data_IF_141325370395
#
_entry.id   IF_141325370395
#
_cell.length_a   1.000
_cell.length_b   1.000
_cell.length_c   1.000
_cell.angle_alpha   90.00
_cell.angle_beta   90.00
_cell.angle_gamma   90.00
#
_symmetry.space_group_name_H-M   'P 1'
#
loop_
_entity.id
_entity.type
_entity.pdbx_description
1 polymer ?
#
# COMPACT_ATOMS: atom_id res chain seq x y z
N UNK A 1 -48.84 21.89 -26.57
CA UNK A 1 -47.60 22.18 -25.65
C UNK A 1 -46.58 21.44 -26.11
N UNK A 2 -45.08 21.83 -26.48
CA UNK A 2 -43.93 21.48 -26.67
C UNK A 2 -43.52 20.63 -26.12
N UNK A 3 -43.00 19.69 -26.52
CA UNK A 3 -41.80 18.57 -24.96
C UNK A 3 -40.80 18.90 -24.48
N UNK A 4 -40.98 18.73 -23.42
CA UNK A 4 -39.80 19.12 -22.58
C UNK A 4 -38.24 18.18 -22.58
N UNK A 5 -37.63 18.98 -23.02
CA UNK A 5 -35.86 18.63 -23.45
C UNK A 5 -35.19 18.61 -22.41
N UNK A 6 -35.66 17.79 -21.34
CA UNK A 6 -34.96 17.78 -20.24
C UNK A 6 -33.89 16.56 -19.57
N UNK A 7 -32.13 16.89 -19.70
CA UNK A 7 -31.68 16.05 -18.76
C UNK A 7 -30.57 15.13 -18.75
N UNK A 8 -29.24 15.29 -19.68
CA UNK A 8 -28.31 15.41 -18.98
C UNK A 8 -27.25 15.83 -19.64
N UNK A 9 -26.57 17.28 -19.51
CA UNK A 9 -25.02 17.88 -19.97
C UNK A 9 -24.53 16.80 -19.39
N UNK A 10 -23.79 15.53 -20.16
CA UNK A 10 -22.64 14.72 -20.00
C UNK A 10 -21.47 15.16 -21.14
N UNK A 11 -20.45 15.98 -21.01
CA UNK A 11 -19.97 16.66 -21.69
C UNK A 11 -19.64 15.13 -22.79
N UNK A 12 -19.53 16.05 -24.51
CA UNK A 12 -19.62 14.62 -24.78
C UNK A 12 -18.11 14.90 -25.45
N UNK A 13 -17.21 14.03 -24.82
CA UNK A 13 -15.93 14.22 -25.31
C UNK A 13 -15.92 12.59 -26.53
N UNK A 14 -14.90 12.80 -27.85
CA UNK A 14 -15.39 11.84 -28.47
C UNK A 14 -14.43 10.27 -27.93
N UNK A 15 -14.97 9.76 -27.89
CA UNK A 15 -14.68 8.14 -27.62
C UNK A 15 -13.29 7.84 -27.51
N UNK A 16 -12.64 8.08 -28.72
CA UNK A 16 -11.13 7.95 -29.08
C UNK A 16 -9.90 9.12 -27.66
N UNK A 17 -10.60 10.09 -27.39
CA UNK A 17 -9.93 10.79 -26.76
C UNK A 17 -10.04 10.41 -25.34
N UNK A 18 -11.05 9.63 -24.70
CA UNK A 18 -11.41 8.75 -23.59
C UNK A 18 -10.49 8.19 -23.75
N UNK A 19 -10.48 6.89 -24.76
CA UNK A 19 -9.62 5.80 -24.74
C UNK A 19 -8.08 6.18 -25.03
N UNK A 20 -7.55 6.96 -25.38
CA UNK A 20 -6.16 7.64 -25.34
C UNK A 20 -5.89 8.21 -24.20
N UNK A 21 -6.73 8.61 -23.41
CA UNK A 21 -6.75 9.60 -22.12
C UNK A 21 -6.46 8.40 -20.77
N UNK A 22 -7.11 6.86 -21.22
CA UNK A 22 -7.36 5.65 -20.05
C UNK A 22 -5.84 5.22 -20.34
N UNK A 23 -5.40 4.86 -21.59
CA UNK A 23 -4.45 4.06 -21.62
C UNK A 23 -3.27 4.83 -21.61
N UNK A 24 -2.92 5.85 -21.27
CA UNK A 24 -1.54 6.71 -21.17
C UNK A 24 -1.46 7.13 -20.02
N UNK A 25 -2.69 6.83 -19.06
CA UNK A 25 -3.18 7.30 -17.89
C UNK A 25 -1.41 7.09 -16.58
N UNK A 26 -0.76 8.07 -16.45
CA UNK A 26 0.44 7.95 -15.43
C UNK A 26 0.48 7.61 -14.07
N UNK A 27 -1.18 7.23 -13.83
CA UNK A 27 -1.46 6.96 -12.24
C UNK A 27 -1.33 9.17 -11.60
N UNK A 28 -1.66 8.36 -10.39
CA UNK A 28 -1.22 9.90 -9.40
C UNK A 28 -0.30 9.38 -8.51
N UNK A 29 0.74 10.16 -7.80
CA UNK A 29 1.40 9.79 -6.95
C UNK A 29 1.13 9.40 -5.84
N UNK A 30 1.43 8.32 -5.28
CA UNK A 30 1.42 7.54 -4.22
C UNK A 30 0.23 6.77 -4.29
N UNK A 31 -0.32 6.34 -5.35
CA UNK A 31 -1.88 5.37 -5.37
C UNK A 31 -1.08 4.60 -6.65
N UNK A 32 -0.98 2.95 -5.93
CA UNK A 32 -0.23 2.20 -6.56
C UNK A 32 1.21 2.80 -7.42
N UNK A 33 2.09 3.81 -6.42
CA UNK A 33 3.07 4.29 -7.53
C UNK A 33 4.45 3.65 -7.40
N UNK A 34 5.06 2.94 -8.74
CA UNK A 34 5.60 2.26 -8.93
C UNK A 34 7.19 3.11 -9.13
N UNK A 35 8.26 2.97 -7.90
CA UNK A 35 9.09 3.63 -7.41
C UNK A 35 10.40 3.02 -7.83
N UNK A 36 9.94 1.92 -8.43
CA UNK A 36 11.29 1.48 -9.40
C UNK A 36 11.61 -0.23 -8.99
N UNK A 37 12.60 -1.02 -9.58
CA UNK A 37 12.90 -2.51 -9.21
C UNK A 37 14.79 -2.59 -9.10
N UNK A 38 14.58 -3.20 -7.81
CA UNK A 38 16.01 -2.89 -7.10
C UNK A 38 16.44 -4.47 -6.55
N UNK A 39 18.24 -4.32 -7.16
CA UNK A 39 19.33 -5.55 -6.73
C UNK A 39 18.71 -5.47 -5.83
N UNK A 40 19.00 -7.14 -5.11
CA UNK A 40 19.28 -7.20 -3.99
C UNK A 40 20.25 -7.63 -3.17
N UNK A 41 21.43 -8.35 -4.67
CA UNK A 41 22.87 -8.18 -4.10
C UNK A 41 23.65 -6.95 -3.72
N UNK A 42 23.23 -5.64 -3.71
CA UNK A 42 23.87 -4.88 -2.81
C UNK A 42 23.10 -4.73 -1.48
N UNK A 43 21.94 -5.28 -1.15
CA UNK A 43 21.18 -4.75 -0.01
C UNK A 43 21.67 -5.71 0.91
N UNK A 44 21.84 -7.75 0.52
CA UNK A 44 21.34 -8.60 1.66
C UNK A 44 22.93 -9.95 0.77
N UNK A 45 23.20 -9.65 -0.41
CA UNK A 45 24.36 -10.20 -1.22
C UNK A 45 23.51 -11.46 -1.70
N UNK A 46 21.88 -11.22 -1.66
CA UNK A 46 21.52 -12.44 -2.68
C UNK A 46 21.12 -12.29 -3.64
N UNK A 47 21.16 -13.20 -4.80
CA UNK A 47 20.36 -12.58 -6.36
C UNK A 47 18.84 -12.35 -6.36
N UNK A 48 19.11 -11.90 -7.44
CA UNK A 48 16.87 -11.15 -7.76
C UNK A 48 17.08 -9.61 -7.17
N UNK A 49 15.66 -9.51 -7.56
CA UNK A 49 15.41 -8.04 -7.38
C UNK A 49 13.71 -7.79 -6.33
N UNK A 50 13.71 -6.44 -6.14
CA UNK A 50 12.76 -5.99 -5.52
C UNK A 50 12.00 -5.01 -6.47
N UNK A 51 10.68 -4.99 -6.31
CA UNK A 51 9.72 -3.96 -6.89
C UNK A 51 9.35 -3.18 -5.63
N UNK A 52 9.94 -1.90 -5.66
CA UNK A 52 8.76 -0.85 -4.49
C UNK A 52 7.86 0.08 -5.11
N UNK A 53 6.56 -0.39 -4.83
CA UNK A 53 5.20 0.46 -4.34
C UNK A 53 5.04 1.23 -3.33
N UNK A 54 4.76 2.74 -3.39
CA UNK A 54 4.19 3.76 -2.68
C UNK A 54 2.71 3.71 -2.86
N UNK A 55 1.83 3.45 -1.73
CA UNK A 55 0.61 3.50 -1.84
C UNK A 55 0.12 4.34 -0.41
N UNK A 56 -0.94 5.16 -0.61
CA UNK A 56 -1.70 6.29 0.51
C UNK A 56 -2.62 5.13 1.09
N UNK A 57 -2.69 4.57 0.88
CA UNK A 57 -4.57 3.47 1.20
C UNK A 57 -3.77 3.34 2.94
N UNK A 58 -5.18 4.11 3.70
CA UNK A 58 -4.82 3.74 5.00
C UNK A 58 -6.32 3.53 5.92
N UNK A 59 -6.92 3.48 5.08
CA UNK A 59 -8.05 2.84 5.70
C UNK A 59 -8.32 1.16 4.78
N UNK A 60 -8.79 0.56 5.72
CA UNK A 60 -8.53 -1.20 5.55
C UNK A 60 -9.34 -1.51 4.20
N UNK A 61 -10.18 -0.93 3.71
CA UNK A 61 -10.45 -1.24 2.33
C UNK A 61 -9.32 -1.00 1.11
N UNK A 62 -8.67 0.21 1.14
CA UNK A 62 -7.86 0.80 0.28
C UNK A 62 -6.52 -0.15 0.42
N UNK A 63 -6.29 -0.58 1.32
CA UNK A 63 -5.48 -1.44 1.43
C UNK A 63 -5.67 -2.85 1.07
N UNK A 64 -6.85 -3.25 1.39
CA UNK A 64 -7.41 -4.48 0.55
C UNK A 64 -6.83 -4.71 -0.72
N UNK A 65 -7.58 -3.04 -1.44
CA UNK A 65 -7.68 -3.10 -3.01
C UNK A 65 -5.99 -2.89 -3.44
N UNK A 66 -5.22 -2.51 -2.53
CA UNK A 66 -3.95 -2.58 -3.19
C UNK A 66 -3.17 -3.97 -3.63
N UNK A 67 -4.00 -5.24 -1.84
CA UNK A 67 -3.41 -6.18 -1.72
C UNK A 67 -3.89 -6.88 -3.39
N UNK A 68 -5.33 -6.67 -3.53
CA UNK A 68 -5.81 -7.71 -4.63
C UNK A 68 -5.08 -7.09 -5.83
N UNK A 69 -4.77 -5.95 -6.14
CA UNK A 69 -3.90 -5.37 -7.35
C UNK A 69 -2.53 -6.20 -7.68
N UNK A 70 -1.94 -6.08 -6.16
CA UNK A 70 -0.57 -6.56 -6.07
C UNK A 70 -0.47 -8.05 -6.55
N UNK A 71 -1.33 -8.90 -6.07
CA UNK A 71 -1.52 -10.47 -6.23
C UNK A 71 -2.34 -10.67 -7.55
N UNK A 72 -3.22 -9.98 -8.33
CA UNK A 72 -3.15 -9.95 -9.44
C UNK A 72 -2.32 -9.71 -10.68
N UNK A 73 -1.44 -8.85 -10.42
CA UNK A 73 -0.63 -8.40 -11.16
C UNK A 73 0.84 -9.12 -11.37
N UNK A 74 1.08 -9.52 -10.05
CA UNK A 74 2.24 -10.63 -9.20
C UNK A 74 2.17 -11.72 -8.88
N UNK A 75 1.28 -12.68 -9.43
CA UNK A 75 0.77 -14.40 -8.41
C UNK A 75 2.14 -14.83 -7.79
N UNK A 76 2.90 -14.93 -8.27
CA UNK A 76 4.27 -15.67 -7.83
C UNK A 76 5.20 -14.86 -7.10
N UNK A 77 4.95 -13.54 -6.73
CA UNK A 77 5.76 -12.76 -5.89
C UNK A 77 5.12 -12.68 -4.49
N UNK A 78 6.51 -12.46 -3.78
CA UNK A 78 6.17 -12.90 -2.17
C UNK A 78 5.80 -10.72 -2.34
N UNK A 79 4.68 -11.13 -1.38
CA UNK A 79 4.32 -9.64 -1.11
C UNK A 79 4.77 -9.09 0.54
N UNK A 80 5.53 -8.48 0.27
CA UNK A 80 6.38 -7.59 1.92
C UNK A 80 5.77 -6.60 1.62
N UNK A 81 5.06 -6.13 2.77
CA UNK A 81 4.42 -4.96 3.33
C UNK A 81 5.06 -4.45 4.48
N UNK A 82 5.05 -2.70 3.96
CA UNK A 82 5.65 -1.86 5.10
C UNK A 82 4.28 -1.10 5.30
N UNK A 83 3.91 -0.99 6.54
CA UNK A 83 2.62 -0.65 6.68
C UNK A 83 2.51 0.47 7.90
N UNK A 84 2.39 1.91 8.09
CA UNK A 84 2.13 2.79 9.27
C UNK A 84 0.86 3.19 9.68
N UNK A 85 0.36 2.21 10.54
CA UNK A 85 -0.75 3.06 10.79
C UNK A 85 -1.23 4.23 10.99
N UNK A 86 -2.49 5.14 10.14
CA UNK A 86 -2.83 6.56 10.69
C UNK A 86 -3.56 6.91 11.71
N UNK A 87 -3.56 7.78 12.49
CA UNK A 87 -4.23 8.05 14.02
C UNK A 87 -4.34 6.61 14.43
N UNK A 88 -4.77 7.17 15.79
CA UNK A 88 -4.94 6.14 16.79
C UNK A 88 -6.43 5.61 16.60
N UNK A 89 -6.95 6.76 16.85
CA UNK A 89 -8.71 6.66 16.61
C UNK A 89 -9.02 5.74 15.91
N UNK A 90 -8.46 5.64 14.16
CA UNK A 90 -8.79 5.27 13.46
C UNK A 90 -8.25 3.75 13.34
N UNK A 91 -7.23 3.15 13.81
CA UNK A 91 -6.62 2.01 14.03
C UNK A 91 -7.27 1.21 15.22
N UNK A 92 -8.05 1.73 16.31
CA UNK A 92 -8.74 1.23 17.39
C UNK A 92 -10.15 1.17 16.73
N UNK A 93 -11.15 1.65 16.01
CA UNK A 93 -12.21 2.13 15.53
C UNK A 93 -12.02 0.93 14.46
N UNK A 94 -11.07 0.46 13.90
CA UNK A 94 -10.99 -0.70 12.50
C UNK A 94 -10.16 -1.43 12.64
N UNK A 95 -9.42 -1.88 14.47
CA UNK A 95 -8.46 -2.70 14.48
C UNK A 95 -8.71 -4.10 14.25
N UNK A 96 -10.25 -4.63 13.63
CA UNK A 96 -10.69 -5.87 13.61
C UNK A 96 -10.73 -6.09 12.26
N UNK A 97 -10.95 -4.75 11.08
CA UNK A 97 -10.86 -4.96 9.56
C UNK A 97 -9.18 -4.92 9.70
N UNK A 98 -8.52 -3.44 9.90
CA UNK A 98 -7.68 -3.64 10.20
C UNK A 98 -6.54 -5.49 9.85
N UNK A 99 -6.51 -5.85 11.02
CA UNK A 99 -5.94 -7.22 11.41
C UNK A 99 -6.83 -8.53 10.54
N UNK A 100 -7.80 -8.21 10.02
CA UNK A 100 -8.24 -9.28 8.80
C UNK A 100 -7.06 -8.78 7.20
N UNK A 101 -7.64 -7.51 6.93
CA UNK A 101 -6.56 -6.96 5.47
C UNK A 101 -4.77 -7.47 5.62
N UNK A 102 -4.34 -7.17 6.83
CA UNK A 102 -2.82 -7.12 7.29
C UNK A 102 -2.72 -8.75 7.19
N UNK A 103 -3.56 -9.70 7.35
CA UNK A 103 -2.86 -11.09 7.43
C UNK A 103 -2.83 -11.88 5.75
N UNK A 104 -2.89 -10.82 4.83
CA UNK A 104 -3.28 -11.34 3.69
C UNK A 104 -2.15 -11.26 2.79
N UNK A 105 -0.66 -11.08 3.29
CA UNK A 105 0.20 -10.49 3.03
C UNK A 105 1.32 -11.41 3.11
N UNK A 106 2.47 -11.75 2.52
CA UNK A 106 3.66 -12.65 3.00
C UNK A 106 4.36 -12.82 3.87
N UNK A 107 4.65 -11.42 4.24
CA UNK A 107 5.47 -10.53 5.33
C UNK A 107 4.86 -9.43 5.60
N UNK A 108 5.00 -9.01 6.83
CA UNK A 108 4.21 -7.47 7.21
C UNK A 108 5.28 -6.76 8.35
N UNK A 109 5.60 -5.82 7.94
CA UNK A 109 6.35 -5.21 8.66
C UNK A 109 6.08 -3.46 9.28
N UNK A 110 5.29 -3.44 10.60
CA UNK A 110 4.19 -2.87 11.10
C UNK A 110 5.12 -1.48 11.78
N UNK A 111 5.17 -0.61 11.29
CA UNK A 111 5.89 0.79 11.91
C UNK A 111 4.59 1.27 13.06
N UNK A 112 5.31 2.26 14.24
CA UNK A 112 4.25 3.06 15.30
C UNK A 112 3.37 3.84 14.76
N UNK A 113 2.52 3.89 14.99
CA UNK A 113 1.38 4.90 14.88
C UNK A 113 1.29 6.40 14.49
N UNK A 114 1.17 6.89 13.22
CA UNK A 114 1.47 8.21 13.27
C UNK A 114 0.04 9.06 13.74
N UNK A 115 0.36 9.62 14.14
CA UNK A 115 -0.74 10.21 15.19
C UNK A 115 -1.52 11.57 14.74
N UNK A 116 -1.06 12.10 13.72
CA UNK A 116 -1.88 13.18 12.83
C UNK A 116 -2.93 14.20 13.81
N UNK A 117 -1.56 14.24 15.68
CA UNK A 117 -2.31 14.93 16.11
C UNK A 117 -2.48 14.36 16.77
N UNK A 118 -3.35 13.18 17.53
CA UNK A 118 -3.79 12.16 18.46
C UNK A 118 -2.73 12.15 19.34
N UNK A 119 -3.49 12.28 20.88
CA UNK A 119 -3.03 11.36 21.87
C UNK A 119 -3.03 10.08 22.12
N UNK A 120 -1.55 9.48 22.31
CA UNK A 120 -1.83 8.04 22.27
C UNK A 120 -2.83 7.34 22.92
N UNK A 121 -3.26 6.25 22.66
CA UNK A 121 -4.93 5.63 22.87
C UNK A 121 -3.93 4.66 23.71
N UNK A 122 -4.07 4.20 24.94
CA UNK A 122 -3.90 2.92 25.45
C UNK A 122 -4.67 1.98 24.71
N UNK A 123 -4.59 1.26 23.96
CA UNK A 123 -4.56 0.16 22.89
C UNK A 123 -4.06 -0.57 22.67
N UNK A 124 -4.85 -2.39 22.93
CA UNK A 124 -3.60 -3.61 22.56
C UNK A 124 -2.98 -3.75 21.22
N UNK A 125 -2.33 -3.14 20.85
CA UNK A 125 -1.85 -2.79 20.04
C UNK A 125 -0.16 -3.48 19.98
N UNK A 126 0.08 -4.66 20.46
CA UNK A 126 1.63 -4.76 20.84
C UNK A 126 1.88 -5.11 19.48
N UNK A 127 3.55 -3.57 19.06
CA UNK A 127 4.12 -3.73 17.90
C UNK A 127 5.18 -4.64 18.63
N UNK A 128 5.00 -5.70 18.08
CA UNK A 128 6.14 -7.04 18.04
C UNK A 128 6.91 -6.63 17.19
N UNK A 129 8.03 -6.13 16.95
CA UNK A 129 8.87 -6.20 15.98
C UNK A 129 9.44 -7.60 16.06
N UNK A 130 8.90 -8.40 15.24
CA UNK A 130 9.48 -9.47 14.56
C UNK A 130 9.71 -9.43 13.36
N UNK A 131 11.27 -8.91 12.61
CA UNK A 131 11.76 -8.99 11.28
C UNK A 131 11.96 -10.38 11.23
N UNK A 132 11.43 -11.16 10.69
CA UNK A 132 12.01 -11.91 10.02
C UNK A 132 11.57 -12.00 8.67
N UNK A 133 13.10 -11.85 7.83
CA UNK A 133 13.13 -11.76 6.23
C UNK A 133 12.85 -13.71 5.51
N UNK A 134 11.96 -13.67 4.71
CA UNK A 134 11.25 -14.58 4.21
C UNK A 134 12.32 -14.15 2.51
N UNK A 135 13.21 -15.12 2.51
CA UNK A 135 13.44 -14.67 1.38
C UNK A 135 14.12 -15.75 0.37
N UNK A 136 13.59 -16.56 -0.46
CA UNK A 136 13.62 -17.75 -1.36
C UNK A 136 13.12 -18.87 -0.15
N UNK A 137 13.02 -19.91 -0.99
CA UNK A 137 12.43 -21.38 -0.09
C UNK A 137 13.21 -21.80 1.37
N UNK A 138 13.99 -20.66 2.23
CA UNK A 138 14.17 -20.90 3.10
C UNK A 138 14.39 -19.66 4.10
N UNK A 139 13.65 -20.06 5.25
CA UNK A 139 13.74 -18.89 6.12
C UNK A 139 15.11 -18.34 6.81
N UNK A 140 15.67 -17.42 6.73
CA UNK A 140 16.85 -16.89 7.34
C UNK A 140 17.03 -15.93 8.00
N UNK A 141 17.11 -15.83 9.02
CA UNK A 141 17.56 -14.67 10.15
C UNK A 141 18.16 -13.48 9.90
N UNK A 142 18.27 -12.30 9.87
CA UNK A 142 19.05 -11.24 9.80
C UNK A 142 18.52 -9.88 10.32
N UNK A 143 19.44 -9.08 11.20
CA UNK A 143 19.74 -8.14 12.04
C UNK A 143 20.07 -6.46 11.02
N UNK A 144 18.89 -5.84 10.99
CA UNK A 144 19.89 -4.49 10.33
C UNK A 144 18.96 -3.39 11.21
N UNK A 145 19.73 -2.28 11.64
CA UNK A 145 19.11 -0.86 12.10
C UNK A 145 19.01 0.01 10.62
N UNK A 146 17.49 -0.15 10.59
CA UNK A 146 17.33 0.99 9.96
C UNK A 146 16.95 2.19 10.44
N UNK A 147 17.68 3.62 10.17
CA UNK A 147 17.24 4.96 10.02
C UNK A 147 16.76 4.63 9.25
N UNK A 148 15.10 4.90 9.08
CA UNK A 148 14.40 5.65 7.97
C UNK A 148 14.35 7.56 8.93
N UNK A 149 14.83 8.32 7.90
CA UNK A 149 14.65 9.94 7.66
C UNK A 149 13.62 9.80 7.36
N UNK A 150 12.51 9.90 7.75
CA UNK A 150 11.00 10.76 7.46
C UNK A 150 11.65 12.07 7.01
N UNK A 151 11.12 12.67 6.03
CA UNK A 151 11.34 14.31 5.73
C UNK A 151 9.57 14.25 5.51
N UNK A 152 8.66 14.85 7.12
CA UNK A 152 7.86 15.63 6.98
C UNK A 152 7.63 16.60 5.94
N UNK A 153 6.33 16.49 5.10
CA UNK A 153 5.84 17.50 4.60
C UNK A 153 4.90 17.73 5.18
#
# INVERSE_FOLDING_TARGET
MPPRSGGSDRRRHRDDAILRALESFQGTGRRFDFLGEFPLEPVNGKAGTAMLVDDYGHHPTEVDATIKAARAGWPDKNLVMLFQPHRYTRTRDLYDDFANVLTQVDALLMLDVYPAGEAPIPARIAVLYVVRFVIGEKLTRFWFPIRLRLRQC
#
